data_IF_899688802173
#
_entry.id   IF_899688802173
#
_cell.length_a   1.000
_cell.length_b   1.000
_cell.length_c   1.000
_cell.angle_alpha   90.00
_cell.angle_beta   90.00
_cell.angle_gamma   90.00
#
_symmetry.space_group_name_H-M   'P 1'
#
loop_
_entity.id
_entity.type
_entity.pdbx_description
1 polymer ?
#
# COMPACT_ATOMS: atom_id res chain seq x y z
N UNK A 1 -8.84 11.39 0.58
CA UNK A 1 -7.51 11.08 1.46
C UNK A 1 -8.37 9.72 2.25
N UNK A 2 -9.82 9.66 2.57
CA UNK A 2 -10.38 8.27 3.47
C UNK A 2 -10.43 7.09 2.15
N UNK A 3 -9.45 6.86 0.87
CA UNK A 3 -9.41 5.87 0.27
C UNK A 3 -8.12 4.88 0.51
N UNK A 4 -7.41 5.49 1.10
CA UNK A 4 -5.88 5.08 1.18
C UNK A 4 -6.11 3.84 2.02
N UNK A 5 -6.45 4.02 2.90
CA UNK A 5 -6.26 2.91 3.91
C UNK A 5 -7.43 1.55 3.38
N UNK A 6 -8.11 2.05 2.95
CA UNK A 6 -8.95 0.72 2.29
C UNK A 6 -8.02 0.16 1.14
N UNK A 7 -7.45 0.72 0.48
CA UNK A 7 -7.01 0.12 -0.33
C UNK A 7 -5.49 -0.70 0.09
N UNK A 8 -5.15 -0.82 1.09
CA UNK A 8 -4.34 -1.66 1.47
C UNK A 8 -4.90 -2.96 1.60
N UNK A 9 -5.75 -3.42 1.62
CA UNK A 9 -6.76 -4.38 1.41
C UNK A 9 -6.69 -5.53 0.27
N UNK A 10 -6.75 -4.25 -0.80
CA UNK A 10 -6.71 -5.02 -2.09
C UNK A 10 -5.66 -5.84 -2.19
N UNK A 11 -4.27 -5.50 -2.07
CA UNK A 11 -3.03 -5.85 -2.20
C UNK A 11 -2.37 -7.07 -1.71
N UNK A 12 -3.19 -7.43 -0.39
CA UNK A 12 -3.21 -8.67 0.34
C UNK A 12 -3.71 -9.81 -0.30
N UNK A 13 -4.59 -9.43 -1.32
CA UNK A 13 -5.63 -10.07 -1.63
C UNK A 13 -5.76 -10.41 -3.46
N UNK A 14 -4.72 -9.39 -3.97
CA UNK A 14 -4.89 -9.44 -5.49
C UNK A 14 -3.04 -10.02 -5.62
N UNK A 15 -2.82 -10.91 -6.40
CA UNK A 15 -1.94 -11.39 -7.42
C UNK A 15 -2.05 -12.92 -7.56
N UNK A 16 -2.43 -13.62 -8.54
CA UNK A 16 -1.80 -14.99 -9.07
C UNK A 16 -0.46 -15.33 -8.83
N UNK A 17 0.17 -15.56 -7.97
CA UNK A 17 1.05 -16.83 -7.80
C UNK A 17 1.09 -16.73 -5.84
N UNK A 18 0.54 -18.01 -5.99
CA UNK A 18 1.36 -18.92 -4.42
C UNK A 18 0.16 -17.97 -3.00
N UNK A 19 -0.91 -17.50 -3.14
CA UNK A 19 -1.01 -16.37 -2.11
C UNK A 19 -0.27 -16.91 -1.12
N UNK A 20 0.35 -16.34 0.04
CA UNK A 20 0.71 -17.08 1.00
C UNK A 20 0.50 -16.23 2.27
N UNK A 21 -1.05 -16.29 2.53
CA UNK A 21 -2.26 -15.64 3.21
C UNK A 21 -1.40 -15.70 4.56
N UNK A 22 -2.07 -14.25 4.93
CA UNK A 22 -1.45 -13.86 6.42
C UNK A 22 -2.41 -14.62 7.20
N UNK A 23 -1.74 -15.43 8.49
CA UNK A 23 -3.18 -15.66 9.47
C UNK A 23 -3.14 -14.27 10.34
N UNK A 24 -2.54 -13.89 10.69
CA UNK A 24 -2.66 -12.26 11.35
C UNK A 24 -1.72 -10.97 10.78
N UNK A 25 -1.72 -9.79 10.69
CA UNK A 25 -1.26 -8.80 10.55
C UNK A 25 -0.89 -8.01 11.42
N UNK A 26 0.68 -7.77 11.74
CA UNK A 26 1.60 -6.70 12.81
C UNK A 26 1.26 -5.50 12.01
N UNK A 27 0.74 -4.36 12.66
CA UNK A 27 0.81 -2.71 12.47
C UNK A 27 1.95 -1.98 13.58
N UNK A 28 2.39 -1.04 12.81
CA UNK A 28 3.49 -0.05 13.51
C UNK A 28 3.09 0.98 12.82
N UNK A 29 3.47 1.82 13.80
CA UNK A 29 3.44 3.39 13.32
C UNK A 29 5.02 3.68 13.62
N UNK A 30 5.17 4.73 12.70
CA UNK A 30 6.65 5.18 12.88
C UNK A 30 7.73 3.92 13.20
N UNK A 31 6.99 2.59 13.25
CA UNK A 31 8.65 1.75 13.72
C UNK A 31 8.04 1.26 15.10
N UNK A 32 6.72 2.08 15.95
CA UNK A 32 6.09 1.66 17.05
C UNK A 32 5.38 0.57 17.06
N UNK A 33 5.23 -0.90 17.30
CA UNK A 33 4.34 -1.29 17.46
C UNK A 33 2.44 -0.90 18.19
N UNK A 34 1.24 -1.33 17.60
CA UNK A 34 0.32 -0.88 17.71
C UNK A 34 -0.65 -1.61 18.11
N UNK A 35 -0.69 -2.82 17.07
CA UNK A 35 -1.55 -3.48 17.63
C UNK A 35 -1.30 -5.17 16.40
N UNK A 36 -2.38 -5.59 16.79
CA UNK A 36 -2.42 -7.23 16.09
C UNK A 36 -3.87 -7.59 15.17
N UNK A 37 -3.71 -7.61 14.16
CA UNK A 37 -5.55 -7.58 13.09
C UNK A 37 -5.25 -9.47 12.66
N UNK A 38 -6.72 -10.03 13.13
CA UNK A 38 -7.12 -11.41 12.33
C UNK A 38 -8.06 -11.25 11.58
N UNK A 39 -8.36 -12.27 10.19
CA UNK A 39 -9.17 -12.26 9.89
C UNK A 39 -10.42 -11.78 10.21
N UNK A 40 -11.44 -10.97 9.56
CA UNK A 40 -12.89 -10.88 10.00
C UNK A 40 -13.80 -11.36 9.82
N UNK A 41 -13.88 -13.12 10.40
CA UNK A 41 -14.71 -14.15 10.48
C UNK A 41 -16.03 -14.03 10.33
N UNK A 42 -16.39 -12.93 11.65
CA UNK A 42 -17.62 -12.53 12.45
C UNK A 42 -18.31 -11.53 11.04
N UNK A 43 -17.91 -11.05 10.30
CA UNK A 43 -18.31 -10.21 9.35
C UNK A 43 -18.83 -10.80 7.87
N UNK A 44 -17.31 -11.62 8.01
CA UNK A 44 -17.37 -11.74 6.57
C UNK A 44 -17.29 -13.36 6.15
N UNK A 45 -18.35 -13.94 7.29
CA UNK A 45 -18.70 -15.59 7.35
C UNK A 45 -19.08 -16.24 6.01
N UNK A 46 -19.11 -15.56 4.91
CA UNK A 46 -19.53 -16.37 3.52
C UNK A 46 -18.26 -16.34 3.07
N UNK A 47 -17.05 -15.71 3.05
CA UNK A 47 -16.19 -15.75 2.25
C UNK A 47 -15.28 -16.99 3.10
N UNK A 48 -14.84 -17.94 1.89
CA UNK A 48 -13.38 -18.63 2.41
C UNK A 48 -12.59 -18.13 2.91
N UNK A 49 -12.21 -16.74 2.84
CA UNK A 49 -10.72 -16.15 3.33
C UNK A 49 -11.46 -14.91 3.43
N UNK A 50 -11.62 -14.51 4.52
CA UNK A 50 -12.10 -13.58 5.00
C UNK A 50 -10.80 -12.15 4.94
N UNK A 51 -10.96 -10.77 4.67
CA UNK A 51 -10.19 -9.98 4.91
C UNK A 51 -9.36 -9.83 6.34
N UNK A 52 -8.17 -9.06 6.42
CA UNK A 52 -7.69 -8.30 7.63
C UNK A 52 -8.62 -7.11 8.01
N UNK A 53 -9.44 -6.42 8.92
CA UNK A 53 -9.67 -5.62 8.54
C UNK A 53 -9.03 -4.57 9.81
N UNK A 54 -8.29 -3.23 9.34
CA UNK A 54 -8.03 -2.57 10.31
C UNK A 54 -8.30 -1.46 11.07
N UNK A 55 -9.23 -1.86 11.95
CA UNK A 55 -9.87 -0.79 12.61
C UNK A 55 -9.44 0.06 13.90
N UNK A 56 -8.51 -0.30 14.64
CA UNK A 56 -7.71 0.26 15.79
C UNK A 56 -6.36 0.56 15.22
N UNK A 57 -6.22 2.39 14.90
CA UNK A 57 -5.28 3.00 14.33
C UNK A 57 -4.24 3.23 15.84
N UNK A 58 -4.55 3.00 17.26
CA UNK A 58 -4.18 3.34 18.29
C UNK A 58 -3.92 2.21 19.07
N UNK A 59 -4.20 1.00 19.28
CA UNK A 59 -4.06 0.07 20.14
C UNK A 59 -4.42 0.57 21.66
N UNK A 60 -3.13 0.08 22.70
CA UNK A 60 -3.04 0.47 23.65
C UNK A 60 -2.54 1.86 23.94
N UNK A 61 -1.32 2.24 23.06
CA UNK A 61 -0.53 3.33 23.26
C UNK A 61 -1.41 4.29 24.04
N UNK A 62 -2.31 4.39 23.84
CA UNK A 62 -3.36 5.55 24.25
C UNK A 62 -3.48 5.59 26.23
N UNK A 63 -3.65 4.27 26.83
CA UNK A 63 -3.34 4.15 28.04
C UNK A 63 -2.29 3.82 29.03
N UNK A 64 -1.40 3.98 28.02
CA UNK A 64 0.25 3.57 28.18
C UNK A 64 0.63 4.68 28.61
N UNK A 65 0.25 6.27 27.62
CA UNK A 65 1.18 7.44 27.38
C UNK A 65 0.34 8.54 28.11
N UNK A 66 -0.81 8.30 28.48
CA UNK A 66 -1.97 9.26 28.81
C UNK A 66 -2.66 9.02 30.13
N UNK A 67 -2.63 10.10 31.30
CA UNK A 67 -3.03 9.80 32.08
C UNK A 67 -4.72 9.64 32.33
N UNK A 68 -4.98 8.78 31.79
CA UNK A 68 -6.29 8.45 31.81
C UNK A 68 -6.88 7.27 32.04
N UNK A 69 -7.94 6.64 33.06
CA UNK A 69 -8.03 5.19 33.25
C UNK A 69 -8.08 4.52 32.30
N UNK A 70 -7.63 3.06 32.44
CA UNK A 70 -7.89 2.02 31.05
C UNK A 70 -9.75 2.19 30.37
N UNK A 71 -10.59 2.55 31.31
CA UNK A 71 -12.14 2.07 30.52
C UNK A 71 -12.23 3.56 29.96
N UNK A 72 -11.48 5.00 30.51
CA UNK A 72 -11.38 6.14 29.67
C UNK A 72 -10.75 6.30 28.44
N UNK A 73 -8.83 5.72 28.59
CA UNK A 73 -8.84 5.79 27.07
C UNK A 73 -9.34 4.98 26.67
N UNK A 74 -9.85 3.83 26.77
CA UNK A 74 -10.87 2.97 25.73
C UNK A 74 -11.71 3.93 24.86
N UNK A 75 -12.86 4.51 25.74
CA UNK A 75 -13.55 5.74 25.47
C UNK A 75 -13.28 6.25 24.33
N UNK A 76 -12.28 7.30 24.78
CA UNK A 76 -11.68 7.69 23.89
C UNK A 76 -10.90 7.71 22.29
N UNK A 77 -10.00 6.61 22.50
CA UNK A 77 -10.18 5.66 21.45
C UNK A 77 -10.69 5.42 20.49
N UNK A 78 -11.86 4.96 20.60
CA UNK A 78 -13.12 4.46 20.27
C UNK A 78 -13.78 5.52 19.19
N UNK A 79 -13.72 6.91 19.89
CA UNK A 79 -13.98 8.23 19.98
C UNK A 79 -13.56 8.37 18.51
N UNK A 80 -11.87 8.08 18.48
CA UNK A 80 -10.72 8.92 17.40
C UNK A 80 -10.93 7.45 16.35
N UNK A 81 -10.83 6.63 16.52
CA UNK A 81 -10.89 5.62 15.69
C UNK A 81 -12.33 5.51 14.83
N UNK A 82 -13.72 6.05 15.56
CA UNK A 82 -14.85 6.14 15.41
C UNK A 82 -14.72 7.48 13.93
N UNK A 83 -14.12 8.57 14.69
CA UNK A 83 -13.69 9.61 13.32
C UNK A 83 -13.17 9.38 12.63
N UNK A 84 -12.26 8.76 12.08
CA UNK A 84 -11.16 7.90 10.85
C UNK A 84 -12.39 7.24 9.55
N UNK A 85 -13.38 6.64 10.61
CA UNK A 85 -14.22 5.37 9.68
C UNK A 85 -15.63 6.37 9.16
N UNK A 86 -15.96 7.31 9.51
CA UNK A 86 -17.07 7.57 9.59
C UNK A 86 -17.06 9.22 9.35
N UNK A 87 -16.09 9.59 9.38
CA UNK A 87 -15.79 11.43 9.28
C UNK A 87 -16.06 11.73 10.89
N UNK A 88 -15.59 13.27 11.36
CA UNK A 88 -16.39 13.75 12.08
C UNK A 88 -17.88 14.32 12.01
N UNK A 89 -18.08 14.75 10.77
CA UNK A 89 -19.51 15.33 10.73
C UNK A 89 -20.67 14.02 11.01
N UNK A 90 -20.42 12.82 10.40
CA UNK A 90 -21.08 11.07 10.69
C UNK A 90 -20.95 10.56 12.51
N UNK A 91 -20.46 11.05 13.03
CA UNK A 91 -20.05 10.20 14.16
C UNK A 91 -21.08 10.09 15.34
N UNK A 92 -21.09 8.32 15.14
CA UNK A 92 -22.39 7.91 15.81
C UNK A 92 -22.52 8.67 17.04
N UNK A 93 -23.84 8.86 17.33
CA UNK A 93 -23.80 9.36 18.77
C UNK A 93 -23.26 8.70 20.22
N UNK A 94 -23.38 7.50 20.12
CA UNK A 94 -22.69 7.06 21.36
C UNK A 94 -21.08 6.89 21.34
N UNK A 95 -20.66 7.64 20.50
CA UNK A 95 -19.53 7.63 20.71
C UNK A 95 -19.29 9.69 20.97
N UNK A 96 -20.00 10.43 20.50
CA UNK A 96 -20.34 11.54 20.72
C UNK A 96 -20.23 11.88 22.69
N UNK A 97 -21.84 10.98 22.72
CA UNK A 97 -21.51 11.04 24.29
C UNK A 97 -20.52 10.58 25.21
N UNK A 98 -19.90 9.25 24.55
CA UNK A 98 -18.66 8.53 25.40
C UNK A 98 -17.89 9.62 25.48
N UNK A 99 -16.93 10.03 24.64
CA UNK A 99 -16.35 11.40 24.51
C UNK A 99 -16.38 12.59 25.09
N UNK A 100 -17.92 13.38 24.87
CA UNK A 100 -18.20 14.20 25.93
C UNK A 100 -18.05 14.00 26.93
N UNK A 101 -18.46 12.82 27.58
CA UNK A 101 -18.34 12.26 29.27
C UNK A 101 -16.89 12.90 29.72
N UNK A 102 -16.19 12.02 28.59
CA UNK A 102 -14.63 12.11 29.03
C UNK A 102 -14.29 13.29 29.07
N UNK A 103 -14.62 14.21 28.27
CA UNK A 103 -14.11 15.64 28.27
C UNK A 103 -14.19 16.19 29.59
N UNK A 104 -15.31 16.14 30.04
CA UNK A 104 -16.27 16.55 31.02
C UNK A 104 -15.43 16.27 32.30
N UNK A 105 -14.98 15.03 32.46
CA UNK A 105 -14.34 14.54 33.65
C UNK A 105 -12.82 14.95 33.82
N UNK A 106 -12.26 14.82 32.56
CA UNK A 106 -10.81 15.27 32.42
C UNK A 106 -10.81 17.17 32.12
N UNK A 107 -11.85 17.88 32.14
CA UNK A 107 -11.51 19.14 31.71
C UNK A 107 -10.95 19.09 29.83
N UNK A 108 -10.98 18.33 29.56
CA UNK A 108 -10.54 18.14 28.21
C UNK A 108 -11.60 19.41 27.22
N UNK A 109 -10.39 19.98 26.72
CA UNK A 109 -11.09 20.79 25.06
C UNK A 109 -11.09 20.30 24.01
N UNK A 110 -11.85 20.38 23.16
CA UNK A 110 -11.75 19.97 21.46
C UNK A 110 -10.43 20.16 20.79
N UNK A 111 -9.47 21.33 21.46
CA UNK A 111 -7.91 21.02 20.67
C UNK A 111 -7.59 20.19 21.63
N UNK A 112 -7.54 19.56 22.76
CA UNK A 112 -6.84 19.09 23.61
C UNK A 112 -7.06 17.33 22.81
N UNK A 113 -8.38 17.07 22.15
CA UNK A 113 -8.92 16.05 21.31
C UNK A 113 -7.96 15.98 19.82
N UNK A 114 -8.18 17.06 19.12
CA UNK A 114 -7.03 17.50 18.20
C UNK A 114 -5.98 17.28 18.48
N UNK A 115 -5.13 17.64 19.42
CA UNK A 115 -3.96 16.61 19.71
C UNK A 115 -3.90 15.57 19.83
N UNK A 116 -4.77 15.05 20.56
CA UNK A 116 -4.77 13.17 21.04
C UNK A 116 -5.12 12.89 19.31
N UNK A 117 -5.60 13.27 18.46
CA UNK A 117 -6.02 12.36 17.15
C UNK A 117 -4.73 12.63 16.34
N UNK A 118 -4.00 13.88 16.06
CA UNK A 118 -2.55 14.46 15.46
C UNK A 118 -1.71 13.16 15.94
N UNK A 119 -1.53 13.26 17.22
CA UNK A 119 -0.37 12.18 18.07
C UNK A 119 -0.89 10.81 17.94
N UNK A 120 -1.69 10.07 17.87
CA UNK A 120 -2.23 8.89 17.94
C UNK A 120 -2.84 8.30 16.58
N UNK A 121 -3.61 9.12 15.86
CA UNK A 121 -3.86 8.63 15.00
C UNK A 121 -3.32 9.22 13.22
N UNK A 122 -3.22 10.49 13.49
CA UNK A 122 -2.23 10.87 12.15
C UNK A 122 -2.40 12.63 12.35
N UNK A 123 -1.44 13.73 12.09
CA UNK A 123 -1.31 14.64 11.72
C UNK A 123 -1.82 15.31 10.07
N UNK A 124 -2.78 16.27 10.24
CA UNK A 124 -2.79 16.49 9.00
C UNK A 124 -1.89 17.73 8.32
N UNK A 125 -0.91 17.17 7.99
CA UNK A 125 0.27 17.94 7.16
C UNK A 125 1.55 18.49 7.81
N UNK A 126 1.80 18.01 9.36
CA UNK A 126 2.98 18.50 9.65
C UNK A 126 3.76 17.67 10.03
N UNK A 127 3.17 16.39 9.85
CA UNK A 127 4.72 15.10 10.29
C UNK A 127 4.56 14.04 9.38
N UNK A 128 5.21 13.49 8.51
CA UNK A 128 5.52 12.44 7.53
C UNK A 128 5.18 11.20 8.87
N UNK A 129 4.37 10.27 8.40
CA UNK A 129 3.95 9.13 9.52
C UNK A 129 3.72 7.83 8.76
N UNK A 130 5.04 6.75 9.00
CA UNK A 130 5.12 5.88 7.98
C UNK A 130 4.16 4.63 8.47
N UNK A 131 3.55 3.54 8.28
CA UNK A 131 3.35 2.79 8.28
C UNK A 131 3.29 1.25 7.70
N UNK A 132 3.66 0.21 8.67
CA UNK A 132 4.19 -0.82 8.13
C UNK A 132 3.30 -1.86 9.01
N UNK A 133 2.83 -2.93 7.49
CA UNK A 133 2.31 -3.95 7.77
C UNK A 133 3.10 -5.24 7.73
N UNK A 134 3.27 -5.93 8.37
CA UNK A 134 3.61 -7.53 8.28
C UNK A 134 2.95 -8.65 8.85
N UNK A 135 2.33 -9.52 7.16
CA UNK A 135 1.68 -10.75 7.38
C UNK A 135 2.45 -11.70 7.51
N UNK A 136 1.75 -11.96 8.99
CA UNK A 136 2.32 -13.38 9.34
C UNK A 136 1.92 -14.73 9.10
N UNK A 137 2.73 -15.96 8.68
CA UNK A 137 1.64 -17.01 8.78
C UNK A 137 2.56 -18.24 8.98
N UNK A 138 2.27 -18.78 10.19
CA UNK A 138 2.83 -19.86 11.11
C UNK A 138 4.16 -19.16 11.51
N UNK A 139 3.91 -18.26 12.39
CA UNK A 139 4.58 -17.38 13.09
C UNK A 139 5.72 -16.68 12.17
N UNK A 140 5.89 -16.76 11.17
CA UNK A 140 7.27 -16.19 9.25
C UNK A 140 6.61 -15.41 9.33
N UNK A 141 6.60 -14.27 8.97
CA UNK A 141 6.97 -13.22 7.94
C UNK A 141 6.60 -13.28 6.48
N UNK A 142 5.57 -13.47 5.95
CA UNK A 142 5.38 -13.46 4.73
C UNK A 142 5.56 -12.28 3.76
N UNK A 143 5.01 -11.47 3.95
CA UNK A 143 5.02 -10.15 3.69
C UNK A 143 5.18 -8.82 4.24
N UNK A 144 5.97 -7.71 4.21
CA UNK A 144 6.27 -6.71 4.58
C UNK A 144 5.74 -5.29 3.65
N UNK A 145 4.74 -4.95 4.01
CA UNK A 145 4.27 -3.68 3.38
C UNK A 145 4.50 -2.18 3.96
N UNK A 146 4.98 -1.22 3.49
CA UNK A 146 5.15 -0.02 3.79
C UNK A 146 4.09 1.02 3.54
N UNK A 147 4.10 1.84 4.06
CA UNK A 147 3.26 3.25 3.50
C UNK A 147 3.54 3.99 4.17
N UNK A 148 4.24 5.71 3.23
CA UNK A 148 4.58 6.62 4.07
C UNK A 148 3.88 7.48 2.86
N UNK A 149 4.09 8.92 3.21
CA UNK A 149 3.49 10.23 2.13
C UNK A 149 4.62 9.89 0.86
N UNK A 150 3.93 9.96 -0.66
CA UNK A 150 4.64 9.91 -1.80
C UNK A 150 5.19 11.41 -1.55
N UNK A 151 6.53 10.89 -2.16
CA UNK A 151 7.59 12.19 -1.90
C UNK A 151 7.92 12.51 -3.95
N UNK A 152 8.44 10.98 -4.40
CA UNK A 152 9.31 11.21 -5.36
C UNK A 152 8.75 9.66 -6.08
N UNK A 153 7.49 9.60 -7.00
CA UNK A 153 7.16 8.60 -8.07
C UNK A 153 8.65 8.09 -8.58
N UNK A 154 8.63 6.99 -9.25
CA UNK A 154 9.75 6.37 -10.35
C UNK A 154 9.17 5.37 -10.92
N UNK A 155 9.98 4.94 -12.25
CA UNK A 155 9.49 3.88 -12.78
C UNK A 155 10.23 2.69 -12.18
N UNK A 156 9.43 1.41 -12.10
CA UNK A 156 10.32 -0.03 -11.74
C UNK A 156 10.11 -0.89 -13.08
N UNK A 157 10.85 -1.32 -14.11
CA UNK A 157 10.87 -2.41 -14.96
C UNK A 157 10.88 -3.77 -14.47
N UNK A 158 10.27 -4.67 -14.53
CA UNK A 158 10.32 -6.27 -14.12
C UNK A 158 10.40 -7.00 -16.14
N UNK A 159 11.55 -7.82 -16.00
CA UNK A 159 11.60 -8.51 -17.58
C UNK A 159 11.14 -9.98 -17.12
N UNK A 160 10.93 -10.61 -17.68
CA UNK A 160 10.24 -12.34 -17.20
C UNK A 160 11.56 -12.80 -17.26
N UNK A 161 12.49 -12.85 -18.49
CA UNK A 161 13.55 -13.31 -19.05
C UNK A 161 14.20 -11.93 -19.66
N UNK A 162 15.58 -11.91 -19.52
CA UNK A 162 16.97 -11.18 -20.09
C UNK A 162 17.71 -12.33 -21.12
N UNK A 163 17.38 -13.79 -20.69
CA UNK A 163 18.03 -14.79 -22.04
C UNK A 163 17.05 -14.90 -22.80
N UNK A 164 17.39 -14.89 -24.08
CA UNK A 164 16.13 -15.11 -24.86
C UNK A 164 16.96 -16.06 -26.30
N UNK A 165 16.59 -17.43 -26.83
CA UNK A 165 16.77 -18.01 -27.65
C UNK A 165 16.14 -18.27 -28.80
N UNK A 166 16.79 -18.14 -29.98
CA UNK A 166 16.31 -18.46 -31.11
C UNK A 166 16.45 -19.52 -31.60
N UNK A 167 15.73 -20.58 -31.85
CA UNK A 167 15.71 -21.84 -32.15
C UNK A 167 15.10 -21.75 -33.94
N UNK A 168 14.25 -22.76 -33.35
CA UNK A 168 13.14 -23.16 -34.60
C UNK A 168 12.46 -21.95 -35.27
N UNK A 169 12.14 -20.59 -34.39
CA UNK A 169 11.35 -19.42 -34.29
C UNK A 169 11.94 -18.60 -33.06
N UNK A 170 11.30 -17.44 -33.27
CA UNK A 170 11.95 -16.40 -32.39
C UNK A 170 10.87 -16.75 -30.70
N UNK A 171 11.83 -15.87 -30.01
CA UNK A 171 11.50 -16.18 -28.67
C UNK A 171 10.74 -14.81 -28.21
N UNK A 172 9.94 -14.82 -27.16
CA UNK A 172 9.39 -13.41 -26.73
C UNK A 172 9.37 -14.08 -25.14
N UNK A 173 9.51 -12.40 -24.40
CA UNK A 173 9.64 -11.97 -23.36
C UNK A 173 8.76 -10.98 -22.81
N UNK A 174 8.00 -11.46 -21.33
CA UNK A 174 7.07 -10.24 -21.12
C UNK A 174 7.84 -9.27 -20.26
N UNK A 175 7.41 -7.54 -20.63
CA UNK A 175 7.82 -6.69 -19.79
C UNK A 175 6.45 -5.97 -19.11
N UNK A 176 7.21 -5.61 -17.78
CA UNK A 176 6.25 -4.91 -16.69
C UNK A 176 6.24 -3.66 -16.44
N UNK A 177 6.08 -2.50 -17.01
CA UNK A 177 6.65 -1.34 -16.37
C UNK A 177 5.55 -0.63 -15.29
N UNK A 178 6.00 -0.42 -13.88
CA UNK A 178 4.96 -0.01 -12.74
C UNK A 178 5.84 1.06 -12.44
N UNK A 179 4.43 2.33 -12.15
CA UNK A 179 4.73 3.46 -11.76
C UNK A 179 4.82 3.22 -9.72
N UNK A 180 6.13 3.67 -9.33
CA UNK A 180 6.02 3.43 -8.07
C UNK A 180 6.59 4.26 -6.94
N UNK A 181 6.24 4.21 -5.70
CA UNK A 181 6.60 5.22 -4.41
C UNK A 181 7.65 4.87 -4.19
N UNK A 182 8.53 5.42 -2.95
CA UNK A 182 9.62 5.55 -2.02
C UNK A 182 9.72 3.83 -1.88
N UNK A 183 7.98 3.42 -0.91
CA UNK A 183 7.81 1.69 -0.66
C UNK A 183 8.14 0.86 -1.66
N UNK A 184 8.48 1.42 -2.99
CA UNK A 184 7.79 0.30 -4.06
C UNK A 184 6.35 -0.52 -3.98
N UNK A 185 5.80 0.57 -3.53
CA UNK A 185 3.86 0.32 -3.94
C UNK A 185 3.63 1.08 -5.12
N UNK A 186 3.05 0.47 -5.79
CA UNK A 186 2.25 1.37 -6.95
C UNK A 186 1.64 2.00 -6.86
N UNK A 187 1.71 3.05 -7.45
CA UNK A 187 1.23 4.30 -7.40
C UNK A 187 -0.21 4.08 -8.08
N UNK A 188 -1.42 3.27 -7.92
CA UNK A 188 -2.66 3.25 -9.04
C UNK A 188 -3.15 4.33 -9.05
N UNK A 189 -3.00 5.78 -9.31
CA UNK A 189 -3.57 6.92 -10.11
C UNK A 189 -2.43 7.89 -10.90
N UNK A 190 -1.74 7.18 -11.25
CA UNK A 190 -0.52 7.17 -12.28
C UNK A 190 -1.22 7.06 -13.22
N UNK A 191 -1.46 8.14 -14.82
CA UNK A 191 -1.96 7.47 -15.78
C UNK A 191 -1.05 8.36 -16.93
N UNK A 192 0.54 8.47 -16.39
CA UNK A 192 1.58 9.13 -17.15
C UNK A 192 1.77 8.35 -18.31
N UNK A 193 2.23 8.62 -19.45
CA UNK A 193 2.29 8.31 -20.62
C UNK A 193 4.01 7.59 -20.53
N UNK A 194 3.81 6.29 -21.12
CA UNK A 194 5.63 5.96 -21.49
C UNK A 194 5.50 5.74 -22.94
N UNK A 195 7.06 6.57 -23.16
CA UNK A 195 7.70 5.63 -24.44
C UNK A 195 8.22 4.46 -24.46
N UNK A 196 8.51 4.04 -25.61
CA UNK A 196 9.24 2.35 -25.47
C UNK A 196 10.04 2.35 -27.16
N UNK A 197 11.40 2.30 -26.89
CA UNK A 197 12.15 2.52 -28.18
C UNK A 197 13.08 1.16 -27.57
N UNK A 198 13.61 -0.02 -28.48
CA UNK A 198 14.24 -1.33 -28.77
C UNK A 198 14.86 -1.33 -29.61
N UNK A 199 16.39 -1.48 -29.62
CA UNK A 199 17.36 -1.71 -30.67
C UNK A 199 17.42 -3.41 -30.76
N UNK A 200 17.67 -3.63 -31.26
CA UNK A 200 18.68 -5.23 -32.05
C UNK A 200 17.17 -6.65 -31.72
N UNK A 201 15.84 -5.88 -31.40
CA UNK A 201 14.39 -6.57 -31.53
C UNK A 201 13.23 -5.74 -31.50
N UNK A 202 12.19 -6.27 -31.41
CA UNK A 202 10.99 -5.68 -31.89
C UNK A 202 10.00 -5.80 -30.80
N UNK A 203 9.36 -4.95 -30.69
CA UNK A 203 8.13 -4.67 -29.18
C UNK A 203 6.96 -4.87 -30.09
N UNK A 204 6.27 -5.62 -29.55
CA UNK A 204 4.50 -6.06 -29.80
C UNK A 204 3.81 -5.66 -29.21
N UNK A 205 3.24 -4.65 -29.89
CA UNK A 205 1.98 -3.56 -29.64
C UNK A 205 2.86 -1.96 -30.05
N UNK A 206 1.74 -1.15 -29.07
CA UNK A 206 2.13 0.07 -29.34
C UNK A 206 3.40 0.57 -28.38
N UNK A 207 4.34 1.86 -29.28
CA UNK A 207 5.21 1.79 -28.55
C UNK A 207 5.14 2.89 -27.28
N UNK A 208 3.83 3.75 -27.69
CA UNK A 208 3.61 5.21 -26.73
C UNK A 208 2.01 4.31 -25.72
N UNK A 209 2.15 4.30 -24.64
CA UNK A 209 1.40 3.64 -23.79
C UNK A 209 1.17 4.29 -22.51
N UNK A 210 -0.33 4.45 -21.85
CA UNK A 210 -0.02 5.47 -20.60
C UNK A 210 -0.71 4.41 -19.99
N UNK A 211 0.38 4.66 -18.32
CA UNK A 211 -0.61 3.86 -17.68
C UNK A 211 -2.33 3.41 -17.04
N UNK A 212 -1.87 2.34 -17.02
CA UNK A 212 -3.16 2.24 -16.43
C UNK A 212 -3.65 1.69 -15.23
N UNK A 213 -4.00 1.97 -13.93
CA UNK A 213 -3.49 2.01 -12.55
C UNK A 213 -2.17 1.60 -12.38
N UNK A 214 -1.05 2.63 -12.80
CA UNK A 214 0.37 2.79 -12.67
C UNK A 214 0.71 1.62 -12.88
N UNK A 215 0.57 0.84 -14.03
CA UNK A 215 1.21 -0.38 -14.58
C UNK A 215 0.37 -0.83 -15.94
N UNK A 216 1.74 -1.05 -16.79
CA UNK A 216 1.20 -1.04 -18.26
C UNK A 216 2.54 -2.56 -18.87
N UNK A 217 1.58 -3.33 -19.31
CA UNK A 217 2.46 -4.82 -20.11
C UNK A 217 2.77 -4.66 -21.28
N UNK A 218 3.54 -5.30 -21.84
CA UNK A 218 4.32 -5.48 -23.33
C UNK A 218 5.00 -6.49 -23.48
N UNK A 219 5.30 -6.69 -24.53
CA UNK A 219 6.24 -7.96 -25.34
C UNK A 219 7.35 -7.45 -26.16
N UNK A 220 8.17 -8.39 -25.81
CA UNK A 220 9.52 -8.43 -26.92
C UNK A 220 9.53 -9.44 -27.56
N UNK A 221 9.59 -9.49 -29.05
CA UNK A 221 10.23 -10.61 -29.91
C UNK A 221 11.40 -10.32 -30.37
N UNK A 222 11.92 -11.19 -29.99
CA UNK A 222 13.50 -11.59 -30.91
C UNK A 222 13.40 -11.62 -32.63
N UNK A 223 14.06 -11.17 -33.19
CA UNK A 223 14.43 -10.91 -34.37
C UNK A 223 16.14 -11.22 -35.02
N UNK A 224 16.86 -11.15 -34.11
CA UNK A 224 18.92 -11.48 -34.81
C UNK A 224 19.06 -11.86 -32.80
N UNK A 225 19.94 -12.85 -33.31
CA UNK A 225 20.65 -12.87 -32.19
C UNK A 225 21.87 -11.53 -31.92
N UNK A 226 22.31 -11.60 -30.71
CA UNK A 226 23.06 -10.61 -30.28
C UNK A 226 22.96 -9.79 -28.77
N UNK A 227 22.83 -8.58 -28.68
CA UNK A 227 22.25 -7.76 -27.42
C UNK A 227 21.63 -6.72 -28.48
N UNK A 228 20.15 -7.09 -27.38
CA UNK A 228 18.98 -5.91 -27.83
C UNK A 228 18.96 -4.91 -26.61
N UNK A 229 18.80 -3.78 -26.68
CA UNK A 229 18.92 -2.77 -25.56
C UNK A 229 17.24 -1.93 -25.64
N UNK A 230 16.81 -2.39 -24.58
CA UNK A 230 15.08 -1.58 -24.93
C UNK A 230 15.45 -0.18 -23.67
N UNK A 231 14.56 0.61 -24.08
CA UNK A 231 14.77 1.77 -23.32
C UNK A 231 13.09 2.22 -23.28
N UNK A 232 12.80 2.51 -21.79
CA UNK A 232 11.63 2.75 -20.84
C UNK A 232 11.73 4.32 -21.04
N UNK A 233 11.07 5.53 -21.15
CA UNK A 233 11.33 6.86 -20.55
C UNK A 233 9.37 7.11 -20.06
N UNK A 234 9.26 7.41 -18.99
CA UNK A 234 7.96 8.08 -18.45
C UNK A 234 8.14 9.26 -18.17
N UNK A 235 7.13 9.94 -18.61
CA UNK A 235 7.42 11.21 -18.42
C UNK A 235 7.20 11.84 -17.18
N UNK A 236 8.34 12.68 -16.59
CA UNK A 236 8.34 12.94 -15.23
C UNK A 236 9.03 12.07 -13.90
N UNK A 237 8.78 10.89 -14.37
CA UNK A 237 9.21 9.29 -13.77
C UNK A 237 10.58 9.27 -14.09
N UNK A 238 11.32 9.36 -14.78
CA UNK A 238 12.17 9.02 -15.08
C UNK A 238 12.30 8.17 -16.61
N UNK A 239 13.66 7.57 -16.76
CA UNK A 239 13.80 6.56 -18.12
C UNK A 239 14.88 5.41 -17.26
N UNK A 240 14.34 4.58 -17.96
CA UNK A 240 15.40 3.07 -17.48
C UNK A 240 16.29 2.18 -18.67
N UNK A 241 16.90 1.73 -18.72
CA UNK A 241 17.37 1.19 -20.10
C UNK A 241 18.07 -0.40 -19.55
N UNK A 242 17.20 -1.58 -20.16
CA UNK A 242 17.53 -3.12 -19.85
C UNK A 242 18.06 -3.66 -21.09
N UNK A 243 19.11 -4.55 -20.99
CA UNK A 243 19.54 -4.98 -21.98
C UNK A 243 18.93 -6.87 -22.14
N UNK A 244 19.23 -6.70 -23.47
CA UNK A 244 18.48 -8.79 -23.32
C UNK A 244 19.28 -9.18 -24.14
N UNK A 245 19.56 -10.30 -23.63
CA UNK A 245 20.89 -11.02 -24.75
C UNK A 245 20.14 -12.27 -25.30
N UNK A 246 20.32 -12.22 -26.82
CA UNK A 246 19.18 -13.08 -27.69
C UNK A 246 20.53 -13.78 -28.49
N UNK A 247 20.51 -15.44 -28.17
CA UNK A 247 21.59 -16.39 -28.57
C UNK A 247 20.82 -17.01 -29.59
#
# INVERSE_FOLDING_TARGET
YHRCITCIFSHFNGFHGFCKRPNLIKFYKNGTFVDEFYPSRKEYKHLPYPPVVIDDFIGDLLEKNEPFSKRDARRIKDGLNAVVKYGQPNLPLKHKLATAWVMLKYKLTFEDLYHLFGKYVGNWGKASVSFTFEGIKDGKIVKTVNRSPLYKPSIEVEVDSTDLVIDTTYDTTRVVVKCVDDDKNICDYSFDNVSLSIEGAEIIGPKEISFIGGSIGFWIKTTKPGIATLKVDAYHLGSKEIELNIK
#
